data_IF_760295902047
#
_entry.id   IF_760295902047
#
_cell.length_a   1.000
_cell.length_b   1.000
_cell.length_c   1.000
_cell.angle_alpha   90.00
_cell.angle_beta   90.00
_cell.angle_gamma   90.00
#
_symmetry.space_group_name_H-M   'P 1'
#
loop_
_entity.id
_entity.type
_entity.pdbx_description
1 polymer ?
#
# COMPACT_ATOMS: atom_id res chain seq x y z
N UNK A 1 32.81 -0.12 -25.81
CA UNK A 1 32.45 0.90 -25.67
C UNK A 1 31.08 0.51 -25.52
N UNK A 2 30.17 -0.50 -25.79
CA UNK A 2 28.78 -1.08 -25.59
C UNK A 2 28.59 -1.60 -24.33
N UNK A 3 29.65 -2.31 -23.12
CA UNK A 3 29.76 -2.08 -21.71
C UNK A 3 29.40 -1.29 -20.99
N UNK A 4 29.86 -0.38 -21.17
CA UNK A 4 30.00 0.69 -20.60
C UNK A 4 28.82 1.61 -20.65
N UNK A 5 28.33 1.98 -21.38
CA UNK A 5 26.46 2.54 -21.51
C UNK A 5 25.20 1.57 -21.09
N UNK A 6 25.85 0.14 -21.52
CA UNK A 6 24.88 -0.12 -20.62
C UNK A 6 24.86 -0.50 -18.86
N UNK A 7 26.04 -0.34 -18.45
CA UNK A 7 26.33 -0.03 -17.07
C UNK A 7 25.55 0.97 -16.73
N UNK A 8 25.82 2.06 -16.81
CA UNK A 8 25.49 3.29 -16.78
C UNK A 8 23.95 3.40 -17.01
N UNK A 9 23.21 2.92 -18.23
CA UNK A 9 21.60 2.59 -18.41
C UNK A 9 20.69 1.80 -16.82
N UNK A 10 21.42 0.78 -16.68
CA UNK A 10 21.52 0.01 -15.58
C UNK A 10 21.57 0.99 -13.72
N UNK A 11 22.66 1.20 -13.46
CA UNK A 11 22.55 2.06 -13.09
C UNK A 11 21.43 3.50 -12.76
N UNK A 12 21.67 3.71 -13.92
CA UNK A 12 20.46 5.11 -13.66
C UNK A 12 19.07 4.29 -13.53
N UNK A 13 18.58 2.89 -13.96
CA UNK A 13 17.38 2.37 -13.93
C UNK A 13 17.16 2.33 -12.19
N UNK A 14 18.20 1.16 -11.18
CA UNK A 14 18.36 1.44 -10.20
C UNK A 14 18.49 2.81 -9.25
N UNK A 15 18.96 3.74 -9.49
CA UNK A 15 18.94 4.57 -8.94
C UNK A 15 17.66 5.99 -8.75
N UNK A 16 16.68 5.24 -9.97
CA UNK A 16 14.75 5.70 -10.29
C UNK A 16 14.23 5.15 -9.65
N UNK A 17 14.51 3.72 -9.64
CA UNK A 17 14.03 2.80 -8.86
C UNK A 17 13.89 2.69 -7.25
N UNK A 18 14.79 3.21 -6.81
CA UNK A 18 15.34 3.35 -5.31
C UNK A 18 14.44 4.43 -5.46
N UNK A 19 14.29 5.84 -5.95
CA UNK A 19 13.54 7.28 -5.97
C UNK A 19 11.88 6.92 -5.36
N UNK A 20 11.54 5.65 -6.26
CA UNK A 20 10.49 5.29 -7.41
C UNK A 20 10.04 4.42 -5.74
N UNK A 21 10.58 3.75 -5.39
CA UNK A 21 10.59 3.34 -3.71
C UNK A 21 9.79 4.09 -3.00
N UNK A 22 10.81 5.08 -2.29
CA UNK A 22 10.30 6.29 -1.58
C UNK A 22 9.35 7.09 -1.78
N UNK A 23 8.93 7.41 -2.55
CA UNK A 23 8.47 8.23 -3.18
C UNK A 23 7.06 7.92 -3.81
N UNK A 24 6.81 6.73 -4.62
CA UNK A 24 5.44 6.74 -5.02
C UNK A 24 4.51 5.08 -3.99
N UNK A 25 5.49 4.16 -3.46
CA UNK A 25 4.91 3.51 -2.66
C UNK A 25 4.79 3.86 -1.41
N UNK A 26 4.75 4.48 -0.90
CA UNK A 26 4.85 5.10 0.29
C UNK A 26 3.69 4.79 1.16
N UNK A 27 2.46 4.90 0.21
CA UNK A 27 0.92 5.21 0.29
C UNK A 27 0.49 3.48 1.20
N UNK A 28 0.75 2.93 -0.75
CA UNK A 28 0.66 1.56 -0.62
C UNK A 28 1.38 0.41 0.44
N UNK A 29 3.11 1.09 0.96
CA UNK A 29 3.06 0.58 1.55
C UNK A 29 3.26 0.80 3.14
N UNK A 30 2.23 1.58 3.59
CA UNK A 30 2.07 1.55 5.07
C UNK A 30 0.60 1.06 5.42
N UNK A 31 -0.30 0.79 4.41
CA UNK A 31 -1.34 -0.57 4.57
C UNK A 31 -1.38 -1.51 5.12
N UNK A 32 0.12 -2.08 5.18
CA UNK A 32 -0.20 -3.38 6.24
C UNK A 32 -0.27 -2.97 7.78
N UNK A 33 -0.28 -1.46 8.36
CA UNK A 33 -0.28 -0.81 9.49
C UNK A 33 -2.14 -1.38 9.87
N UNK A 34 -2.86 -0.95 9.23
CA UNK A 34 -4.34 -1.18 9.51
C UNK A 34 -5.23 -2.22 8.85
N UNK A 35 -4.88 -2.48 7.50
CA UNK A 35 -5.78 -3.62 6.90
C UNK A 35 -6.14 -4.65 7.19
N UNK A 36 -5.23 -5.35 7.74
CA UNK A 36 -5.77 -6.88 8.50
C UNK A 36 -6.82 -6.84 9.74
N UNK A 37 -5.78 -5.37 10.68
CA UNK A 37 -7.05 -5.10 12.03
C UNK A 37 -8.46 -4.92 11.70
N UNK A 38 -8.66 -4.09 10.43
CA UNK A 38 -10.06 -3.76 9.89
C UNK A 38 -10.98 -4.40 9.33
N UNK A 39 -10.18 -5.47 8.28
CA UNK A 39 -10.75 -6.68 7.84
C UNK A 39 -11.52 -7.42 8.90
N UNK A 40 -10.82 -7.58 10.25
CA UNK A 40 -11.17 -8.86 11.06
C UNK A 40 -12.72 -7.78 12.13
N UNK A 41 -12.21 -6.30 12.30
CA UNK A 41 -12.75 -5.94 13.10
C UNK A 41 -14.51 -6.04 12.79
N UNK A 42 -14.90 -5.96 11.43
CA UNK A 42 -15.78 -6.07 10.89
C UNK A 42 -16.98 -7.09 11.58
N UNK A 43 -16.63 -8.05 12.34
CA UNK A 43 -16.99 -9.40 12.80
C UNK A 43 -16.88 -10.59 12.61
N UNK A 44 -15.86 -10.75 11.83
CA UNK A 44 -15.14 -12.02 10.98
C UNK A 44 -14.48 -13.13 12.51
N UNK A 45 -14.74 -14.36 12.40
CA UNK A 45 -14.28 -14.61 13.24
C UNK A 45 -12.52 -15.62 12.91
N UNK A 46 -11.87 -14.79 13.86
CA UNK A 46 -10.26 -15.32 13.42
C UNK A 46 -10.34 -16.84 13.67
N UNK A 47 -10.54 -17.86 12.73
CA UNK A 47 -9.85 -18.93 12.76
C UNK A 47 -9.23 -19.45 11.06
N UNK A 48 -8.46 -20.71 10.89
CA UNK A 48 -7.48 -20.97 10.38
C UNK A 48 -8.22 -20.79 8.59
N UNK A 49 -9.85 -20.97 8.28
CA UNK A 49 -9.90 -20.95 7.14
C UNK A 49 -10.52 -19.45 6.25
N UNK A 50 -11.13 -18.96 7.78
CA UNK A 50 -11.09 -16.89 7.98
C UNK A 50 -9.97 -16.57 7.63
N UNK A 51 -9.02 -17.21 8.09
CA UNK A 51 -7.50 -16.07 7.88
C UNK A 51 -6.92 -16.38 6.40
N UNK A 52 -6.68 -17.75 6.10
CA UNK A 52 -6.45 -18.33 4.53
C UNK A 52 -7.32 -17.13 3.48
N UNK A 53 -9.12 -17.40 3.85
CA UNK A 53 -9.85 -16.65 3.14
C UNK A 53 -9.69 -15.24 2.47
N UNK A 54 -8.99 -14.06 4.03
CA UNK A 54 -8.64 -12.91 4.26
C UNK A 54 -7.69 -12.72 3.20
N UNK A 55 -6.15 -13.56 3.83
CA UNK A 55 -5.57 -13.68 3.33
C UNK A 55 -5.23 -13.93 1.59
N UNK A 56 -6.10 -14.52 0.75
CA UNK A 56 -6.23 -15.00 -0.22
C UNK A 56 -7.00 -13.99 -1.27
N UNK A 57 -7.98 -13.19 -0.81
CA UNK A 57 -8.49 -11.63 -1.11
C UNK A 57 -7.67 -10.77 -1.36
N UNK A 58 -6.67 -10.68 -0.10
CA UNK A 58 -5.80 -9.37 -0.03
C UNK A 58 -4.38 -9.72 -1.00
N UNK A 59 -4.46 -11.01 -1.62
CA UNK A 59 -3.02 -11.89 -1.91
C UNK A 59 -3.90 -11.25 -3.83
N UNK A 60 -4.84 -11.62 -4.28
CA UNK A 60 -5.74 -11.62 -5.41
C UNK A 60 -6.11 -10.08 -5.73
N UNK A 61 -6.42 -9.10 -5.23
CA UNK A 61 -6.53 -7.72 -4.55
C UNK A 61 -5.20 -6.81 -5.30
N UNK A 62 -4.56 -6.94 -4.08
CA UNK A 62 -2.81 -6.46 -5.11
C UNK A 62 -2.22 -7.22 -6.44
N UNK A 63 -2.74 -8.30 -6.68
CA UNK A 63 -1.78 -9.17 -7.64
C UNK A 63 -3.17 -8.74 -8.63
N UNK A 64 -5.00 -8.45 -9.02
CA UNK A 64 -5.19 -8.17 -10.13
C UNK A 64 -5.71 -6.36 -9.94
N UNK A 65 -5.59 -5.63 -8.80
CA UNK A 65 -5.67 -4.13 -9.09
C UNK A 65 -4.51 -3.89 -9.13
N UNK A 66 -3.09 -3.95 -8.26
CA UNK A 66 -2.04 -3.15 -8.30
C UNK A 66 -1.20 -3.62 -9.68
N UNK A 67 -1.21 -4.77 -9.55
CA UNK A 67 -0.39 -5.61 -10.73
C UNK A 67 -1.19 -5.70 -11.99
N UNK A 68 -1.79 -6.12 -11.86
CA UNK A 68 -2.16 -6.74 -13.07
C UNK A 68 -3.01 -5.35 -14.14
N UNK A 69 -3.97 -4.23 -13.63
CA UNK A 69 -4.57 -3.47 -13.60
C UNK A 69 -3.82 -2.13 -13.69
N UNK A 70 -3.39 -1.77 -12.50
CA UNK A 70 -2.05 -0.53 -12.82
C UNK A 70 -0.53 -0.71 -13.32
N UNK A 71 -0.15 -1.55 -12.80
CA UNK A 71 1.45 -2.24 -13.11
C UNK A 71 1.43 -1.74 -14.75
N UNK A 72 0.32 -3.27 -14.94
CA UNK A 72 0.74 -3.96 -16.55
C UNK A 72 0.18 -3.07 -17.39
N UNK A 73 -1.34 -2.90 -16.97
CA UNK A 73 -2.07 -2.33 -18.26
C UNK A 73 -2.55 -1.15 -17.66
N UNK A 74 -3.23 -0.44 -16.81
CA UNK A 74 -3.14 1.50 -16.81
C UNK A 74 -1.97 2.18 -17.23
N UNK A 75 -0.73 1.79 -16.65
CA UNK A 75 0.40 2.58 -16.74
C UNK A 75 0.99 2.69 -18.11
N UNK A 76 0.27 1.91 -19.32
CA UNK A 76 0.42 1.63 -20.53
C UNK A 76 -0.44 3.12 -20.74
N UNK A 77 -1.72 3.36 -20.82
CA UNK A 77 -1.80 4.47 -21.42
C UNK A 77 -1.93 5.75 -20.80
N UNK A 78 -0.74 6.56 -21.26
CA UNK A 78 -0.19 7.95 -20.92
C UNK A 78 -0.25 8.80 -21.75
N UNK A 79 -0.16 9.98 -21.46
CA UNK A 79 -0.69 11.15 -22.06
C UNK A 79 0.93 12.15 -22.16
N UNK A 80 1.80 11.78 -22.86
CA UNK A 80 2.82 12.60 -23.51
C UNK A 80 4.26 12.35 -21.78
N UNK A 81 3.86 10.48 -21.56
CA UNK A 81 4.89 10.10 -20.78
C UNK A 81 4.01 10.35 -18.96
N UNK A 82 3.17 11.28 -18.71
CA UNK A 82 1.79 11.56 -17.61
C UNK A 82 1.37 10.61 -17.31
N UNK A 83 0.99 10.15 -16.10
CA UNK A 83 -0.09 9.13 -15.94
C UNK A 83 -0.94 9.97 -14.92
N UNK A 84 -1.80 9.44 -14.25
CA UNK A 84 -2.96 9.65 -13.49
C UNK A 84 -4.59 10.32 -13.86
N UNK A 85 -5.46 10.35 -13.46
CA UNK A 85 -7.07 10.46 -13.60
C UNK A 85 -6.78 11.60 -15.11
N UNK A 86 -6.58 12.60 -15.01
CA UNK A 86 -6.20 13.49 -15.63
C UNK A 86 -5.81 13.58 -16.58
N UNK A 87 -4.51 12.68 -17.11
CA UNK A 87 -3.57 12.53 -17.87
C UNK A 87 -5.00 11.47 -18.78
N UNK A 88 -5.49 10.31 -18.44
CA UNK A 88 -5.79 9.26 -18.74
C UNK A 88 -7.11 10.19 -19.05
N UNK A 89 -8.30 11.15 -18.48
CA UNK A 89 -9.62 11.78 -19.01
C UNK A 89 -8.82 13.05 -20.64
N UNK A 90 -7.64 13.20 -20.58
CA UNK A 90 -6.82 14.07 -21.47
C UNK A 90 -6.55 13.09 -23.14
N UNK A 91 -6.53 11.94 -22.47
CA UNK A 91 -6.45 11.19 -23.24
C UNK A 91 -7.22 10.72 -23.76
N UNK A 92 -8.62 10.23 -23.35
CA UNK A 92 -9.77 9.81 -23.56
C UNK A 92 -10.60 11.10 -24.55
N UNK A 93 -10.13 12.51 -23.98
CA UNK A 93 -10.52 13.47 -24.95
C UNK A 93 -10.50 13.37 -26.02
N UNK A 94 -8.99 13.19 -26.36
CA UNK A 94 -7.90 13.27 -27.71
C UNK A 94 -8.87 12.26 -28.92
N UNK A 95 -9.73 10.96 -27.99
CA UNK A 95 -9.98 9.97 -28.69
C UNK A 95 -11.53 10.30 -29.21
N UNK A 96 -12.32 11.01 -28.43
CA UNK A 96 -13.52 11.41 -28.53
C UNK A 96 -13.84 12.79 -28.99
N UNK A 97 -13.30 13.87 -29.77
CA UNK A 97 -13.50 15.01 -30.02
C UNK A 97 -14.72 14.70 -31.28
N UNK A 98 -14.83 14.06 -31.91
CA UNK A 98 -16.10 14.24 -32.86
C UNK A 98 -17.77 13.81 -32.43
N UNK A 99 -17.67 13.63 -30.96
CA UNK A 99 -19.15 12.97 -30.38
C UNK A 99 -19.33 14.14 -29.02
N UNK A 100 -19.60 14.91 -29.21
CA UNK A 100 -19.51 16.31 -27.89
C UNK A 100 -20.33 15.14 -26.82
N UNK A 101 -21.26 14.13 -26.81
CA UNK A 101 -21.78 13.73 -25.75
C UNK A 101 -21.14 12.51 -25.03
N UNK A 102 -20.10 12.13 -25.76
CA UNK A 102 -18.69 11.64 -24.82
C UNK A 102 -17.81 12.24 -24.61
N UNK A 103 -17.76 13.35 -24.85
CA UNK A 103 -17.24 13.99 -24.18
C UNK A 103 -17.46 14.36 -22.92
N UNK A 104 -18.80 15.27 -22.75
CA UNK A 104 -19.18 15.79 -21.59
C UNK A 104 -19.49 14.31 -20.69
N UNK A 105 -19.89 13.10 -20.73
CA UNK A 105 -19.46 11.75 -20.38
C UNK A 105 -18.14 12.02 -19.89
N UNK A 106 -17.12 11.88 -20.25
CA UNK A 106 -15.75 11.81 -20.06
C UNK A 106 -15.42 12.64 -19.25
N UNK A 107 -15.84 14.51 -18.99
CA UNK A 107 -15.59 15.06 -18.05
C UNK A 107 -16.47 15.11 -16.73
N UNK A 108 -17.57 14.38 -16.97
CA UNK A 108 -18.02 13.86 -15.90
C UNK A 108 -17.48 13.72 -14.79
N UNK A 109 -17.31 12.04 -15.92
CA UNK A 109 -16.52 11.15 -14.55
C UNK A 109 -15.19 11.58 -14.55
N UNK A 110 -14.57 12.12 -14.98
CA UNK A 110 -13.14 12.57 -15.05
C UNK A 110 -12.86 13.34 -13.87
N UNK A 111 -13.66 14.39 -13.77
CA UNK A 111 -13.81 15.51 -12.41
C UNK A 111 -14.51 14.24 -11.50
N UNK A 112 -15.75 13.67 -11.14
CA UNK A 112 -15.95 12.81 -10.06
C UNK A 112 -14.58 11.89 -9.67
N UNK A 113 -14.36 11.15 -10.27
CA UNK A 113 -12.54 10.83 -10.15
C UNK A 113 -11.62 11.20 -8.96
N UNK A 114 -11.17 12.70 -10.13
CA UNK A 114 -10.76 13.89 -9.60
C UNK A 114 -10.72 14.21 -8.22
N UNK A 115 -12.53 13.99 -7.78
CA UNK A 115 -12.88 14.83 -6.77
C UNK A 115 -12.83 13.51 -5.75
N UNK A 116 -12.78 12.01 -5.77
CA UNK A 116 -12.85 10.88 -5.00
C UNK A 116 -11.39 11.01 -4.70
N UNK A 117 -10.68 11.02 -5.46
CA UNK A 117 -9.01 11.05 -5.50
C UNK A 117 -8.35 12.00 -4.78
N UNK A 118 -9.31 13.27 -4.55
CA UNK A 118 -8.59 14.51 -3.54
C UNK A 118 -9.06 14.28 -2.02
N UNK A 119 -10.70 13.49 -2.00
CA UNK A 119 -10.69 13.13 -0.94
C UNK A 119 -10.11 11.86 -0.32
N UNK A 120 -9.74 10.83 -1.24
CA UNK A 120 -8.37 9.65 -0.17
C UNK A 120 -6.97 10.59 -0.02
N UNK A 121 -6.63 11.69 -0.88
CA UNK A 121 -5.27 12.33 -0.21
C UNK A 121 -5.23 13.00 0.71
N UNK A 122 -7.05 13.18 1.40
CA UNK A 122 -6.97 14.34 2.72
C UNK A 122 -7.04 12.68 3.63
N UNK A 123 -7.57 11.68 3.11
CA UNK A 123 -8.02 10.59 4.56
C UNK A 123 -6.76 9.98 4.89
N UNK A 124 -5.83 9.68 3.46
CA UNK A 124 -4.92 8.65 3.70
C UNK A 124 -3.73 9.15 4.40
N UNK A 125 -3.08 9.80 4.66
CA UNK A 125 -2.17 10.50 5.35
C UNK A 125 -2.84 10.39 7.06
N UNK A 126 -3.69 11.18 7.61
CA UNK A 126 -4.28 10.95 8.72
C UNK A 126 -4.13 9.19 9.07
N UNK A 127 -4.62 8.40 8.33
CA UNK A 127 -5.13 6.87 8.49
C UNK A 127 -3.91 6.58 9.08
N UNK A 128 -2.50 6.49 7.73
CA UNK A 128 -1.20 6.21 8.14
C UNK A 128 -0.98 6.63 9.39
N UNK A 129 -0.50 7.88 9.10
CA UNK A 129 0.38 8.21 10.63
C UNK A 129 -0.89 8.25 12.30
N UNK A 130 -1.71 7.73 11.50
CA UNK A 130 -2.70 7.34 13.27
C UNK A 130 -2.24 6.42 13.52
N UNK A 131 -2.19 5.21 12.75
CA UNK A 131 -2.13 4.01 12.64
C UNK A 131 -0.52 3.41 13.16
N UNK A 132 0.11 4.27 12.66
CA UNK A 132 1.43 4.11 12.96
C UNK A 132 1.61 4.39 14.55
N UNK A 133 1.28 6.19 14.98
CA UNK A 133 1.30 6.11 16.44
C UNK A 133 0.71 5.30 17.42
N UNK A 134 -0.65 4.60 16.70
CA UNK A 134 -1.01 3.56 17.61
C UNK A 134 -0.45 2.44 17.90
N UNK A 135 0.74 2.13 17.89
CA UNK A 135 1.72 1.34 18.57
C UNK A 135 1.76 1.62 19.58
N UNK A 136 1.77 3.17 20.18
CA UNK A 136 1.58 3.25 21.60
C UNK A 136 1.08 2.82 22.49
N UNK A 137 -0.39 2.13 22.73
CA UNK A 137 -0.81 1.96 22.87
C UNK A 137 -0.81 0.56 23.48
N UNK A 138 0.23 -0.38 22.82
CA UNK A 138 0.66 -1.65 22.73
C UNK A 138 2.20 -1.81 23.60
N UNK A 139 2.60 -0.62 23.41
CA UNK A 139 3.81 -0.33 23.86
C UNK A 139 4.00 0.08 25.72
N UNK A 140 3.24 1.16 25.45
CA UNK A 140 3.37 2.33 26.69
C UNK A 140 1.57 2.25 26.96
N UNK A 141 0.87 1.80 27.63
CA UNK A 141 -0.24 1.94 27.34
C UNK A 141 -1.09 2.80 28.21
N UNK A 142 -0.28 3.92 29.25
CA UNK A 142 -0.54 5.04 30.23
C UNK A 142 -0.34 6.16 29.15
N UNK A 143 0.51 5.66 28.35
CA UNK A 143 0.56 7.08 27.18
C UNK A 143 -0.34 7.30 26.15
N UNK A 144 -1.39 5.86 25.79
CA UNK A 144 -2.29 5.87 24.81
C UNK A 144 -3.14 7.29 24.74
N UNK A 145 -3.58 8.16 25.54
CA UNK A 145 -4.02 9.46 25.11
C UNK A 145 -3.10 10.45 24.44
N UNK A 146 -1.85 10.28 24.46
CA UNK A 146 -1.06 11.29 23.61
C UNK A 146 -0.84 10.45 21.87
N UNK A 147 -1.73 9.40 21.41
CA UNK A 147 -1.86 9.19 20.45
C UNK A 147 -2.58 10.38 19.44
N UNK A 148 -3.57 11.08 19.52
CA UNK A 148 -4.34 11.55 18.62
C UNK A 148 -2.91 13.35 18.89
N UNK A 149 -2.95 13.56 19.71
CA UNK A 149 -2.12 14.79 19.84
C UNK A 149 -0.48 15.04 19.08
N UNK A 150 0.11 13.56 19.19
CA UNK A 150 1.44 13.05 19.24
C UNK A 150 1.04 13.24 17.18
N UNK A 151 -0.22 12.56 16.81
CA UNK A 151 -0.32 12.20 15.56
C UNK A 151 -0.85 14.01 14.31
N UNK A 152 -1.41 14.78 15.04
CA UNK A 152 -1.57 16.21 14.68
C UNK A 152 -0.63 16.46 14.72
N UNK A 153 0.27 16.39 15.99
CA UNK A 153 2.21 17.08 15.73
C UNK A 153 2.85 16.42 14.52
N UNK A 154 2.82 15.00 14.33
CA UNK A 154 3.36 15.05 13.15
C UNK A 154 3.31 15.17 11.83
N UNK A 155 2.01 15.65 11.25
CA UNK A 155 1.32 15.90 10.40
C UNK A 155 1.56 17.46 10.72
N UNK A 156 1.30 18.02 11.06
CA UNK A 156 1.73 18.92 11.36
C UNK A 156 2.99 19.69 11.05
N UNK A 157 3.94 19.08 11.51
CA UNK A 157 5.74 19.09 11.33
C UNK A 157 5.77 18.53 9.99
N UNK A 158 5.43 17.34 9.11
CA UNK A 158 5.23 16.93 7.49
C UNK A 158 4.86 18.05 6.85
N UNK A 159 3.18 18.55 6.90
CA UNK A 159 3.33 19.62 6.27
C UNK A 159 3.96 20.94 6.34
N UNK A 160 4.59 21.11 7.41
CA UNK A 160 5.59 22.34 7.59
C UNK A 160 6.62 22.36 6.54
N UNK A 161 7.27 20.75 6.82
CA UNK A 161 8.42 20.60 5.79
C UNK A 161 8.15 20.47 4.33
N UNK A 162 7.06 19.78 4.20
CA UNK A 162 6.74 20.03 2.63
C UNK A 162 6.82 21.33 2.03
N UNK A 163 6.30 22.23 2.99
CA UNK A 163 6.13 23.68 2.03
C UNK A 163 7.09 24.13 1.51
N UNK A 164 8.21 23.51 1.81
CA UNK A 164 9.73 23.81 1.71
C UNK A 164 10.16 22.83 0.46
N UNK A 165 9.38 22.18 -0.63
CA UNK A 165 9.52 21.44 -1.55
C UNK A 165 9.73 20.05 -1.30
N UNK A 166 9.00 19.69 -2.51
CA UNK A 166 8.56 17.87 -2.22
C UNK A 166 10.05 17.20 -2.90
N UNK A 167 10.72 17.85 -3.30
CA UNK A 167 11.89 16.72 -4.62
C UNK A 167 12.99 16.90 -2.99
N UNK A 168 13.42 18.23 -2.54
CA UNK A 168 14.53 17.20 -1.13
C UNK A 168 14.03 16.59 -0.08
N UNK A 169 12.45 16.63 0.10
CA UNK A 169 11.77 15.54 1.19
C UNK A 169 11.91 14.27 0.38
N UNK A 170 11.78 14.11 -1.13
CA UNK A 170 11.88 12.47 -1.32
C UNK A 170 13.43 11.56 -1.27
N UNK A 171 14.32 12.90 -1.72
CA UNK A 171 15.28 12.21 -0.98
C UNK A 171 15.79 11.68 -0.14
N UNK A 172 14.99 11.93 1.09
CA UNK A 172 15.00 11.68 2.30
C UNK A 172 14.38 10.35 2.61
N UNK A 173 13.34 10.06 1.94
CA UNK A 173 12.04 9.51 2.27
C UNK A 173 12.33 7.89 1.49
N UNK A 174 13.35 8.24 0.80
CA UNK A 174 13.88 6.67 -0.45
C UNK A 174 14.35 5.68 0.98
N UNK A 175 15.39 6.19 1.73
CA UNK A 175 16.30 5.07 2.26
C UNK A 175 15.15 5.00 3.32
N UNK A 176 14.43 5.55 3.94
CA UNK A 176 13.31 4.85 5.07
C UNK A 176 12.62 3.97 4.37
N UNK A 177 11.82 4.10 3.23
CA UNK A 177 10.53 3.73 2.88
C UNK A 177 11.42 2.22 2.28
N UNK A 178 12.77 2.08 2.22
CA UNK A 178 13.98 1.18 1.61
C UNK A 178 13.66 0.05 2.80
N UNK A 179 14.40 0.46 4.26
CA UNK A 179 14.53 0.02 5.09
C UNK A 179 12.74 -0.64 5.79
N UNK A 180 11.76 0.16 5.60
CA UNK A 180 10.37 -0.18 5.64
C UNK A 180 9.94 -1.39 4.79
N UNK A 181 10.17 -1.40 3.77
CA UNK A 181 9.91 -2.47 3.06
C UNK A 181 10.53 -3.92 3.29
N UNK A 182 11.88 -3.85 3.48
CA UNK A 182 12.66 -4.35 3.97
C UNK A 182 12.24 -5.32 5.43
N UNK A 183 12.04 -4.44 6.26
CA UNK A 183 11.66 -4.78 8.09
C UNK A 183 10.27 -5.36 7.37
N UNK A 184 9.39 -4.98 7.03
CA UNK A 184 8.19 -5.83 6.43
C UNK A 184 8.29 -7.35 6.13
N UNK A 185 8.78 -7.48 5.31
CA UNK A 185 9.17 -8.31 4.37
C UNK A 185 10.37 -9.42 5.58
N UNK A 186 11.37 -9.30 6.68
CA UNK A 186 11.98 -9.60 7.64
C UNK A 186 11.14 -10.33 9.04
N UNK A 187 9.95 -9.21 8.99
CA UNK A 187 8.93 -9.62 10.09
C UNK A 187 7.86 -10.97 9.82
N UNK A 188 7.28 -10.65 8.48
CA UNK A 188 6.92 -11.27 7.52
C UNK A 188 6.92 -13.05 7.67
N UNK A 189 8.73 -13.05 6.76
CA UNK A 189 9.36 -14.32 6.86
C UNK A 189 9.25 -15.34 7.93
N UNK A 190 9.68 -14.26 9.38
CA UNK A 190 9.89 -15.05 10.62
C UNK A 190 8.16 -15.79 10.99
N UNK A 191 7.52 -15.02 10.77
CA UNK A 191 5.89 -15.55 11.74
C UNK A 191 5.35 -16.54 10.47
N UNK A 192 5.96 -16.24 9.44
CA UNK A 192 5.40 -17.67 8.01
C UNK A 192 6.36 -18.81 7.95
N UNK A 193 7.74 -18.66 8.98
CA UNK A 193 8.14 -19.75 9.43
C UNK A 193 7.47 -20.87 10.20
N UNK A 194 6.75 -20.40 11.15
CA UNK A 194 6.14 -20.68 11.93
C UNK A 194 4.72 -21.73 12.01
N UNK A 195 4.14 -20.72 11.28
CA UNK A 195 2.98 -21.10 10.38
C UNK A 195 3.13 -21.18 9.01
N UNK A 196 3.90 -22.46 8.38
CA UNK A 196 3.49 -22.34 6.96
C UNK A 196 2.25 -22.27 6.15
N UNK A 197 1.25 -22.83 6.60
CA UNK A 197 0.41 -23.01 6.04
C UNK A 197 -0.48 -21.87 5.76
N UNK A 198 -0.38 -20.94 5.89
CA UNK A 198 -0.48 -19.44 5.44
C UNK A 198 -0.18 -19.42 3.92
N UNK A 199 0.68 -19.99 3.26
CA UNK A 199 1.04 -19.70 2.13
C UNK A 199 -0.52 -20.56 1.24
N UNK A 200 -0.99 -21.34 1.74
CA UNK A 200 -2.37 -22.19 1.03
C UNK A 200 -3.18 -21.24 0.80
N UNK A 201 -3.10 -19.86 1.08
CA UNK A 201 -3.78 -18.80 0.86
C UNK A 201 -3.84 -18.18 -0.75
N UNK A 202 -2.61 -18.12 -1.12
CA UNK A 202 -2.22 -18.08 -2.69
C UNK A 202 -3.23 -18.47 -3.42
N UNK A 203 -3.93 -20.09 -3.33
CA UNK A 203 -5.24 -20.56 -3.88
C UNK A 203 -6.64 -19.57 -4.06
N UNK A 204 -7.21 -19.47 -4.63
CA UNK A 204 -8.32 -18.59 -4.98
C UNK A 204 -8.92 -19.34 -4.51
N UNK A 205 -9.28 -20.34 -4.44
CA UNK A 205 -10.51 -21.36 -3.78
C UNK A 205 -10.85 -20.54 -2.08
N UNK A 206 -9.57 -20.21 -1.45
CA UNK A 206 -9.83 -19.44 -0.05
C UNK A 206 -11.02 -18.09 -0.14
N UNK A 207 -10.62 -17.55 -0.98
CA UNK A 207 -10.85 -16.33 -1.48
C UNK A 207 -12.54 -16.40 -1.93
N UNK A 208 -12.89 -17.48 -2.80
CA UNK A 208 -14.60 -17.58 -3.40
C UNK A 208 -15.28 -18.23 -2.37
N UNK A 209 -14.21 -19.03 -1.54
CA UNK A 209 -15.19 -20.05 -0.44
C UNK A 209 -15.32 -18.77 0.73
N UNK A 210 -15.06 -17.78 1.21
CA UNK A 210 -15.15 -16.80 2.69
C UNK A 210 -16.20 -15.92 1.44
N UNK A 211 -15.79 -15.61 0.37
CA UNK A 211 -17.01 -14.75 -0.46
C UNK A 211 -18.52 -15.56 -0.26
N UNK A 212 -18.65 -16.64 -1.32
CA UNK A 212 -19.93 -17.56 -0.85
C UNK A 212 -20.22 -18.08 0.37
N UNK A 213 -19.18 -17.85 1.41
CA UNK A 213 -20.00 -18.40 2.75
C UNK A 213 -20.70 -17.03 3.37
N UNK A 214 -20.12 -16.21 3.55
CA UNK A 214 -20.46 -14.51 3.76
C UNK A 214 -21.77 -14.28 3.25
N UNK A 215 -22.06 -14.20 1.56
CA UNK A 215 -22.45 -13.39 1.15
C UNK A 215 -22.44 -11.93 0.90
N UNK A 216 -23.58 -11.07 1.14
CA UNK A 216 -23.68 -10.36 1.77
C UNK A 216 -22.36 -9.47 2.66
N UNK A 217 -22.40 -9.95 3.44
CA UNK A 217 -21.18 -9.37 4.42
C UNK A 217 -19.63 -9.53 3.57
N UNK A 218 -19.64 -10.72 2.87
CA UNK A 218 -18.58 -10.71 2.31
C UNK A 218 -18.17 -9.34 0.84
N UNK A 219 -19.32 -8.51 0.85
CA UNK A 219 -19.11 -7.71 0.25
C UNK A 219 -18.36 -6.57 0.90
N UNK A 220 -18.82 -6.56 2.67
CA UNK A 220 -18.25 -5.20 3.19
C UNK A 220 -16.99 -5.92 3.34
N UNK A 221 -16.52 -7.29 3.80
CA UNK A 221 -15.43 -7.37 4.15
C UNK A 221 -14.53 -6.97 2.62
N UNK A 222 -14.59 -7.03 1.37
CA UNK A 222 -13.86 -6.70 0.21
C UNK A 222 -14.12 -4.76 0.74
N UNK A 223 -14.72 -4.23 1.11
CA UNK A 223 -14.58 -3.04 1.61
C UNK A 223 -13.35 -2.66 2.63
N UNK A 224 -13.05 -3.33 3.15
CA UNK A 224 -11.74 -3.27 4.32
C UNK A 224 -10.63 -3.88 3.43
N UNK A 225 -10.73 -4.68 2.38
CA UNK A 225 -10.07 -5.29 1.94
C UNK A 225 -8.82 -4.28 0.40
N UNK A 226 -9.84 -3.41 0.48
CA UNK A 226 -9.62 -2.04 -0.54
C UNK A 226 -8.44 -1.29 0.10
N UNK A 227 -8.35 -1.72 1.52
CA UNK A 227 -7.28 -0.66 2.49
C UNK A 227 -5.95 -1.50 2.32
N UNK A 228 -5.96 -2.70 1.42
CA UNK A 228 -4.44 -3.25 0.90
C UNK A 228 -4.02 -2.78 -0.11
N UNK A 229 -4.65 -2.24 -1.08
CA UNK A 229 -4.43 -1.62 -2.35
C UNK A 229 -4.73 0.11 -2.36
N UNK A 230 -4.78 0.47 -1.47
CA UNK A 230 -4.69 1.53 -1.54
C UNK A 230 -3.50 2.64 -1.73
N UNK A 231 -3.43 3.82 -2.20
CA UNK A 231 -1.56 3.84 -3.19
C UNK A 231 -1.36 3.18 -4.82
N UNK A 232 -2.72 2.56 -5.27
CA UNK A 232 -1.99 1.93 -6.34
C UNK A 232 -2.20 3.44 -7.63
N UNK A 233 -2.84 4.47 -7.63
CA UNK A 233 -3.65 5.60 -8.03
C UNK A 233 -1.75 6.20 -8.45
N UNK A 234 -1.46 6.21 -7.18
CA UNK A 234 0.18 6.61 -7.29
C UNK A 234 1.00 6.22 -7.78
N UNK A 235 1.00 5.37 -7.87
CA UNK A 235 1.82 4.69 -9.14
C UNK A 235 1.52 4.83 -10.65
N UNK A 236 0.40 5.33 -10.83
CA UNK A 236 -0.03 5.65 -12.13
C UNK A 236 0.29 7.03 -12.49
N UNK A 237 0.06 8.14 -11.01
CA UNK A 237 0.15 9.72 -11.12
C UNK A 237 1.63 10.34 -11.14
N UNK A 238 2.69 9.05 -10.69
CA UNK A 238 4.12 9.71 -10.53
C UNK A 238 4.76 8.94 -11.84
N UNK A 239 4.18 8.48 -12.78
CA UNK A 239 4.89 8.49 -14.15
C UNK A 239 5.41 9.33 -14.81
N UNK A 240 5.17 10.36 -14.42
CA UNK A 240 6.14 11.46 -15.41
C UNK A 240 7.44 12.08 -14.83
N UNK A 241 7.38 11.33 -13.56
CA UNK A 241 8.93 11.81 -12.95
C UNK A 241 9.43 10.50 -13.18
N UNK A 242 9.65 9.55 -12.66
CA UNK A 242 9.96 8.30 -12.78
C UNK A 242 9.95 7.48 -14.11
N UNK A 243 8.65 7.27 -14.25
CA UNK A 243 8.76 6.79 -15.86
C UNK A 243 8.15 5.22 -15.46
N UNK A 244 8.04 4.79 -16.55
CA UNK A 244 7.10 3.15 -16.20
C UNK A 244 7.95 1.94 -15.59
N UNK A 245 9.28 2.09 -16.53
CA UNK A 245 10.24 0.68 -16.24
C UNK A 245 10.61 0.69 -14.53
N UNK A 246 11.51 2.29 -13.89
CA UNK A 246 11.80 2.12 -12.57
C UNK A 246 10.71 1.73 -11.75
N UNK A 247 9.13 2.26 -11.76
CA UNK A 247 8.05 1.60 -11.13
C UNK A 247 7.83 0.41 -11.28
N UNK A 248 7.63 -0.33 -12.37
CA UNK A 248 7.73 -1.40 -12.36
C UNK A 248 8.58 -2.49 -11.96
N UNK A 249 10.38 -2.09 -12.34
CA UNK A 249 10.82 -2.67 -11.25
C UNK A 249 10.84 -2.83 -10.05
N UNK A 250 10.94 -1.83 -9.13
CA UNK A 250 10.62 -1.75 -7.99
C UNK A 250 9.28 -2.64 -7.26
N UNK A 251 8.27 -2.16 -8.07
CA UNK A 251 7.32 -3.36 -7.23
C UNK A 251 7.47 -4.64 -7.49
N UNK A 252 7.83 -4.79 -8.56
CA UNK A 252 8.16 -6.46 -9.05
C UNK A 252 9.27 -7.25 -8.36
N UNK A 253 10.45 -6.32 -7.74
CA UNK A 253 11.22 -6.77 -7.21
C UNK A 253 11.25 -6.69 -5.45
N UNK A 254 10.68 -5.93 -4.93
CA UNK A 254 10.91 -5.32 -3.75
C UNK A 254 9.49 -5.09 -3.14
N UNK A 255 8.99 -4.33 -3.77
CA UNK A 255 7.69 -3.69 -2.69
C UNK A 255 6.54 -5.08 -3.07
N UNK A 256 6.19 -5.31 -3.69
CA UNK A 256 5.07 -6.85 -4.22
C UNK A 256 5.47 -7.66 -3.06
N UNK A 257 6.57 -8.71 -3.03
CA UNK A 257 7.05 -9.41 -2.41
C UNK A 257 7.26 -8.86 -0.96
N UNK A 258 7.33 -7.53 -0.42
CA UNK A 258 7.72 -7.25 0.95
C UNK A 258 6.00 -7.23 1.74
N UNK A 259 5.23 -6.71 0.93
CA UNK A 259 3.86 -6.77 0.87
C UNK A 259 3.28 -7.82 1.18
N UNK A 260 3.20 -8.53 0.24
CA UNK A 260 2.89 -10.51 0.70
C UNK A 260 3.11 -10.98 2.10
N UNK A 261 4.66 -10.74 2.14
CA UNK A 261 5.25 -11.79 3.03
C UNK A 261 4.73 -11.26 4.21
N UNK A 262 4.85 -9.98 4.48
CA UNK A 262 4.33 -9.12 6.07
C UNK A 262 2.92 -9.79 5.85
N UNK A 263 1.42 -9.50 4.80
CA UNK A 263 0.33 -9.84 5.48
C UNK A 263 0.39 -11.29 5.44
N UNK A 264 1.03 -11.90 4.74
CA UNK A 264 0.58 -13.88 5.18
C UNK A 264 1.68 -13.96 6.39
N UNK A 265 2.55 -13.10 7.02
CA UNK A 265 3.02 -13.22 8.21
C UNK A 265 1.95 -12.37 9.23
N UNK A 266 1.16 -11.31 9.27
CA UNK A 266 0.52 -11.41 9.96
C UNK A 266 -0.78 -12.37 10.27
N UNK A 267 -1.14 -12.86 9.44
CA UNK A 267 -1.84 -13.83 8.78
C UNK A 267 -1.64 -15.12 9.60
N UNK A 268 -0.30 -15.72 9.67
CA UNK A 268 0.37 -16.66 10.98
C UNK A 268 0.06 -16.27 11.90
N UNK A 269 0.72 -15.21 12.92
CA UNK A 269 0.19 -14.56 13.65
C UNK A 269 -1.16 -14.71 14.21
N UNK A 270 -2.22 -14.39 13.40
CA UNK A 270 -3.17 -14.77 13.90
C UNK A 270 -3.82 -16.18 14.14
N UNK A 271 -3.50 -17.11 12.71
CA UNK A 271 -4.00 -18.31 13.31
C UNK A 271 -3.13 -18.86 14.70
N UNK A 272 -2.60 -18.43 15.02
CA UNK A 272 -1.64 -19.29 16.45
C UNK A 272 -2.00 -18.33 17.65
N UNK A 273 -2.08 -17.27 17.20
CA UNK A 273 -2.51 -15.61 18.58
C UNK A 273 -3.94 -15.03 17.79
N UNK A 274 -5.01 -15.58 17.86
CA UNK A 274 -6.26 -14.74 17.21
C UNK A 274 -6.45 -13.28 18.31
N UNK A 275 -6.02 -13.09 19.47
CA UNK A 275 -5.66 -11.80 20.69
C UNK A 275 -5.12 -10.75 19.73
N UNK A 276 -3.81 -11.36 19.26
CA UNK A 276 -3.12 -10.17 18.43
C UNK A 276 -4.23 -9.07 17.30
N UNK A 277 -5.14 -9.38 17.33
CA UNK A 277 -6.37 -9.06 16.05
C UNK A 277 -6.63 -6.73 17.06
N UNK A 278 -5.93 -7.10 18.11
CA UNK A 278 -5.97 -5.55 18.48
C UNK A 278 -4.73 -4.99 17.88
N UNK A 279 -4.20 -5.73 17.68
CA UNK A 279 -2.63 -4.58 16.60
C UNK A 279 -1.94 -5.77 15.72
N UNK A 280 -2.47 -6.34 14.84
CA UNK A 280 -1.49 -7.43 14.33
C UNK A 280 -0.06 -7.00 13.63
N UNK A 281 0.35 -5.79 13.09
CA UNK A 281 1.29 -5.28 13.14
C UNK A 281 2.34 -5.34 13.88
N UNK A 282 2.07 -4.80 15.15
CA UNK A 282 3.30 -4.40 16.54
C UNK A 282 3.42 -5.58 16.94
N UNK A 283 2.50 -6.37 17.06
CA UNK A 283 2.31 -7.81 17.77
C UNK A 283 3.44 -8.74 16.39
N UNK A 284 3.23 -8.44 15.87
CA UNK A 284 4.16 -9.58 14.43
C UNK A 284 5.93 -9.16 14.85
N UNK A 285 6.14 -7.91 15.31
CA UNK A 285 7.64 -8.06 15.92
C UNK A 285 7.83 -8.65 17.49
N UNK A 286 9.23 -9.43 17.99
CA UNK A 286 9.89 -9.25 19.26
C UNK A 286 9.34 -7.90 19.77
N UNK A 287 9.17 -8.15 21.29
CA UNK A 287 8.87 -6.95 22.39
C UNK A 287 10.03 -6.19 22.59
N UNK A 288 11.48 -6.11 22.06
CA UNK A 288 12.53 -5.55 22.36
C UNK A 288 12.41 -4.65 21.07
N UNK A 289 11.96 -5.21 19.85
CA UNK A 289 11.75 -4.23 18.32
C UNK A 289 10.62 -3.37 18.48
N UNK A 290 9.68 -3.11 19.49
CA UNK A 290 8.15 -2.51 19.08
C UNK A 290 8.32 -1.08 19.54
N UNK A 291 9.83 -0.62 19.77
CA UNK A 291 10.18 0.53 20.17
C UNK A 291 10.84 1.64 18.56
N UNK A 292 11.84 0.83 18.16
CA UNK A 292 12.06 0.79 17.37
C UNK A 292 11.11 0.72 16.11
N UNK A 293 10.32 0.00 16.10
CA UNK A 293 9.37 -0.28 15.21
C UNK A 293 8.13 0.70 14.95
N UNK A 294 7.83 1.56 16.09
CA UNK A 294 7.43 2.73 16.32
C UNK A 294 7.40 3.97 15.56
N UNK A 295 9.11 3.83 15.85
CA UNK A 295 9.92 5.21 15.42
C UNK A 295 9.96 4.98 13.40
N UNK A 296 9.82 3.90 13.63
CA UNK A 296 10.41 3.63 12.07
C UNK A 296 9.11 3.92 10.62
N UNK A 297 8.12 3.24 11.72
CA UNK A 297 6.96 3.38 11.14
C UNK A 297 6.13 4.51 11.02
N UNK A 298 6.68 5.67 12.20
CA UNK A 298 6.12 6.95 11.80
C UNK A 298 6.58 7.75 11.04
N UNK A 299 8.36 7.71 10.74
CA UNK A 299 8.86 7.78 9.65
C UNK A 299 8.79 7.86 7.94
N UNK A 300 8.45 6.55 7.96
CA UNK A 300 7.56 6.13 6.82
C UNK A 300 6.78 6.66 6.73
#
# INVERSE_FOLDING_TARGET
MSSNSQNQSKEKLAGLALGAIGVVFGDIGTSPLYAMKEVFHGGLTIDKIHVLGVLSLIFWAITMVVTIKYAVFIMRADNKGEGGIIALMALALQGSKDNPEKMVFIVTIGLLGASLFFGDSIITPAISVLSAVEGLRIIAPPLAHYVLPITITVLGGLFILQAKGTGKVGKIFSPIMCFWFGLLAVLGVINIIHEPGVLMAINPYYAAHILFELGWHGFLIMGAIVLAITGAEALYADMGHFGLKPIRYAWFSFVFPALLLNYFGQGALLIGHPEAIENPFYLLAPTWALYPLLIISTLA
#
